data_IF_660343247674
#
_entry.id   IF_660343247674
#
_cell.length_a   1.000
_cell.length_b   1.000
_cell.length_c   1.000
_cell.angle_alpha   90.00
_cell.angle_beta   90.00
_cell.angle_gamma   90.00
#
_symmetry.space_group_name_H-M   'P 1'
#
loop_
_entity.id
_entity.type
_entity.pdbx_description
1 polymer ?
#
# COMPACT_ATOMS: atom_id res chain seq x y z
N UNK A 1 -16.12 -13.08 -11.00
CA UNK A 1 -14.66 -12.19 -10.36
C UNK A 1 -13.99 -13.18 -9.03
N UNK A 2 -12.87 -13.72 -9.67
CA UNK A 2 -12.68 -14.01 -8.60
C UNK A 2 -11.54 -13.11 -7.92
N UNK A 3 -11.15 -13.74 -6.73
CA UNK A 3 -10.67 -12.57 -5.65
C UNK A 3 -9.40 -12.37 -6.49
N UNK A 4 -8.26 -13.15 -7.04
CA UNK A 4 -7.09 -12.55 -7.78
C UNK A 4 -7.37 -11.38 -8.75
N UNK A 5 -8.49 -11.94 -9.55
CA UNK A 5 -8.96 -10.98 -10.87
C UNK A 5 -9.30 -9.60 -9.81
N UNK A 6 -10.08 -9.91 -8.58
CA UNK A 6 -10.46 -8.59 -7.74
C UNK A 6 -8.82 -7.49 -7.28
N UNK A 7 -8.06 -8.56 -6.87
CA UNK A 7 -7.10 -8.03 -6.64
C UNK A 7 -6.39 -7.10 -7.58
N UNK A 8 -6.24 -7.84 -8.51
CA UNK A 8 -5.15 -7.08 -10.09
C UNK A 8 -5.66 -6.21 -10.33
N UNK A 9 -7.64 -5.85 -10.26
CA UNK A 9 -8.10 -4.68 -10.53
C UNK A 9 -8.53 -3.44 -9.92
N UNK A 10 -8.00 -3.73 -8.83
CA UNK A 10 -7.97 -3.16 -7.72
C UNK A 10 -7.02 -2.01 -7.61
N UNK A 11 -6.23 -2.67 -8.17
CA UNK A 11 -4.54 -2.08 -7.84
C UNK A 11 -3.92 -1.54 -8.85
N UNK A 12 -3.22 -0.20 -8.85
CA UNK A 12 -2.44 0.08 -10.47
C UNK A 12 -1.14 -0.57 -9.92
N UNK A 13 -0.33 -1.24 -8.91
CA UNK A 13 0.81 -2.00 -8.92
C UNK A 13 0.79 -2.88 -9.66
N UNK A 14 1.88 -3.31 -10.10
CA UNK A 14 2.40 -4.52 -11.15
C UNK A 14 2.91 -5.29 -10.00
N UNK A 15 2.58 -6.33 -9.06
CA UNK A 15 2.89 -7.34 -8.12
C UNK A 15 2.44 -8.27 -9.49
N UNK A 16 3.33 -9.49 -8.82
CA UNK A 16 3.41 -10.88 -9.16
C UNK A 16 2.26 -11.49 -8.55
N UNK A 17 1.54 -12.63 -9.92
CA UNK A 17 0.55 -13.23 -9.41
C UNK A 17 1.10 -14.05 -7.60
N UNK A 18 1.83 -14.58 -7.36
CA UNK A 18 2.38 -15.29 -6.36
C UNK A 18 2.02 -13.86 -4.93
N UNK A 19 2.44 -12.75 -4.96
CA UNK A 19 1.84 -11.66 -4.29
C UNK A 19 0.46 -11.31 -3.80
N UNK A 20 -0.09 -11.01 -4.91
CA UNK A 20 -1.65 -11.59 -4.78
C UNK A 20 -2.59 -12.42 -4.28
N UNK A 21 -2.07 -14.07 -4.62
CA UNK A 21 -2.34 -14.89 -4.02
C UNK A 21 -1.79 -15.07 -2.07
N UNK A 22 -0.44 -14.52 -2.09
CA UNK A 22 -0.57 -14.31 -0.46
C UNK A 22 -1.12 -13.64 0.02
N UNK A 23 -1.69 -12.27 -0.58
CA UNK A 23 -2.17 -11.27 0.11
C UNK A 23 -3.93 -12.18 0.62
N UNK A 24 -3.99 -12.68 -0.56
CA UNK A 24 -5.67 -14.02 -0.28
C UNK A 24 -5.01 -14.28 0.85
N UNK A 25 -4.21 -15.43 0.84
CA UNK A 25 -4.56 -16.71 1.64
C UNK A 25 -3.85 -15.95 3.28
N UNK A 26 -3.48 -14.38 3.25
CA UNK A 26 -3.24 -14.04 4.38
C UNK A 26 -4.23 -13.68 5.49
N UNK A 27 -5.83 -13.97 4.44
CA UNK A 27 -6.90 -13.03 4.87
C UNK A 27 -7.65 -14.71 4.76
N UNK A 28 -6.94 -15.67 4.76
CA UNK A 28 -8.08 -16.14 5.06
C UNK A 28 -8.77 -16.54 3.37
N UNK A 29 -8.62 -16.29 2.27
CA UNK A 29 -9.23 -16.30 1.14
C UNK A 29 -8.37 -16.64 -0.06
N UNK A 30 -9.51 -17.81 -0.49
CA UNK A 30 -9.13 -18.38 -1.96
C UNK A 30 -9.02 -17.78 -2.72
N UNK A 31 -7.63 -17.33 -3.60
CA UNK A 31 -7.41 -16.34 -4.58
C UNK A 31 -8.68 -17.00 -5.90
N UNK A 32 -8.94 -18.07 -6.08
CA UNK A 32 -9.31 -19.03 -6.85
C UNK A 32 -10.98 -18.87 -6.93
N UNK A 33 -11.51 -17.94 -5.55
CA UNK A 33 -13.06 -18.13 -5.29
C UNK A 33 -13.20 -16.47 -5.65
N UNK A 34 -14.80 -16.88 -5.38
CA UNK A 34 -15.65 -15.61 -6.28
C UNK A 34 -15.68 -14.80 -4.72
N UNK A 35 -15.06 -13.31 -5.58
CA UNK A 35 -15.00 -12.84 -4.21
C UNK A 35 -16.06 -11.64 -3.49
N UNK A 36 -17.17 -11.99 -4.54
CA UNK A 36 -18.64 -11.39 -3.67
C UNK A 36 -19.18 -12.47 -3.38
N UNK A 37 -19.19 -14.30 -3.65
CA UNK A 37 -19.20 -15.45 -2.97
C UNK A 37 -19.33 -15.11 -1.09
N UNK A 38 -20.17 -15.93 -0.77
CA UNK A 38 -20.22 -16.45 0.88
C UNK A 38 -19.65 -16.63 1.66
N UNK A 39 -18.00 -17.27 0.75
CA UNK A 39 -16.88 -17.35 2.02
C UNK A 39 -15.97 -16.41 1.77
N UNK A 40 -16.12 -14.90 1.43
CA UNK A 40 -15.26 -14.08 1.49
C UNK A 40 -16.16 -12.52 1.97
N UNK A 41 -15.90 -12.09 3.19
CA UNK A 41 -16.90 -11.43 3.85
C UNK A 41 -16.36 -9.60 3.50
N UNK A 42 -16.64 -8.79 3.74
CA UNK A 42 -16.58 -6.91 3.35
C UNK A 42 -15.08 -6.86 4.82
N UNK A 43 -15.19 -7.61 5.53
CA UNK A 43 -13.93 -7.51 6.31
C UNK A 43 -12.70 -7.90 5.32
N UNK A 44 -13.18 -9.07 4.94
CA UNK A 44 -12.00 -9.73 4.25
C UNK A 44 -11.37 -8.49 2.98
N UNK A 45 -12.56 -8.37 2.08
CA UNK A 45 -12.10 -7.30 0.77
C UNK A 45 -11.21 -6.43 1.56
N UNK A 46 -11.92 -5.64 2.51
CA UNK A 46 -11.19 -4.14 3.15
C UNK A 46 -10.04 -4.41 3.62
N UNK A 47 -9.46 -5.55 4.59
CA UNK A 47 -8.40 -5.96 4.75
C UNK A 47 -7.20 -5.83 3.35
N UNK A 48 -7.87 -7.09 2.39
CA UNK A 48 -7.23 -7.38 1.38
C UNK A 48 -7.08 -5.88 0.62
N UNK A 49 -7.71 -4.61 0.51
CA UNK A 49 -7.34 -3.73 0.09
C UNK A 49 -6.24 -2.85 0.60
N UNK A 50 -6.26 -2.79 1.73
CA UNK A 50 -5.42 -2.47 2.95
C UNK A 50 -3.91 -2.91 2.32
N UNK A 51 -3.81 -4.21 2.64
CA UNK A 51 -3.14 -5.12 2.10
C UNK A 51 -1.74 -4.98 1.21
N UNK A 52 -2.90 -4.55 -0.13
CA UNK A 52 -2.38 -4.21 -1.40
C UNK A 52 -1.02 -2.95 -1.22
N UNK A 53 -2.05 -1.94 -0.64
CA UNK A 53 -1.04 -0.50 -0.13
C UNK A 53 -0.12 -0.97 0.79
N UNK A 54 0.00 -1.59 1.86
CA UNK A 54 0.87 -2.10 2.55
C UNK A 54 2.14 -2.78 2.04
N UNK A 55 1.70 -3.68 1.02
CA UNK A 55 2.95 -4.43 0.03
C UNK A 55 3.25 -3.06 -0.55
N UNK A 56 2.62 -2.47 -1.42
CA UNK A 56 3.16 -1.45 -2.07
C UNK A 56 4.15 -0.62 -0.94
N UNK A 57 4.00 -0.08 -0.36
CA UNK A 57 4.70 0.29 0.70
C UNK A 57 6.22 0.05 1.21
N UNK A 58 6.17 -1.51 1.63
CA UNK A 58 7.48 -2.38 1.73
C UNK A 58 8.05 -2.55 0.78
N UNK A 59 7.29 -2.65 -0.63
CA UNK A 59 8.42 -3.45 -1.98
C UNK A 59 8.96 -1.76 -2.48
N UNK A 60 7.78 -0.76 -1.66
CA UNK A 60 8.48 0.15 -3.02
C UNK A 60 10.17 0.79 -2.52
N UNK A 61 10.91 1.03 -3.35
CA UNK A 61 12.48 1.16 -2.94
C UNK A 61 12.05 2.86 -3.05
N UNK A 62 11.27 3.02 -1.95
CA UNK A 62 10.75 4.82 -2.00
C UNK A 62 12.08 5.45 -1.74
N UNK A 63 13.23 5.23 -1.23
CA UNK A 63 14.16 6.11 -0.49
C UNK A 63 15.09 5.77 -1.91
N UNK A 64 15.96 4.64 -2.66
CA UNK A 64 16.53 4.53 -3.39
C UNK A 64 15.71 5.29 -5.05
N UNK A 65 14.39 4.93 -4.98
CA UNK A 65 13.91 5.55 -6.49
C UNK A 65 13.48 7.31 -6.46
N UNK A 66 12.94 7.39 -4.68
CA UNK A 66 12.97 9.06 -4.98
C UNK A 66 14.21 9.69 -5.14
N UNK A 67 15.47 9.03 -4.87
CA UNK A 67 16.87 9.73 -4.79
C UNK A 67 17.30 9.65 -6.62
N UNK A 68 17.46 8.37 -7.24
CA UNK A 68 17.01 8.41 -8.87
C UNK A 68 16.54 9.54 -9.57
N UNK A 69 15.40 9.53 -8.75
CA UNK A 69 14.39 10.48 -9.62
C UNK A 69 14.68 12.14 -9.71
N UNK A 70 15.28 12.53 -8.42
CA UNK A 70 16.21 13.38 -7.93
C UNK A 70 17.21 13.81 -8.96
N UNK A 71 17.60 13.67 -9.17
CA UNK A 71 18.87 13.65 -10.40
C UNK A 71 18.23 14.08 -11.91
N UNK A 72 16.86 14.18 -11.88
CA UNK A 72 16.28 14.13 -13.59
C UNK A 72 14.73 14.84 -12.92
N UNK A 73 15.08 15.74 -13.06
CA UNK A 73 13.76 17.23 -12.74
C UNK A 73 12.54 16.70 -13.28
N UNK A 74 12.40 16.28 -14.29
CA UNK A 74 10.58 15.55 -14.71
C UNK A 74 10.74 14.20 -14.08
N UNK A 75 11.39 13.37 -13.42
CA UNK A 75 11.20 12.53 -12.56
C UNK A 75 10.66 12.71 -11.03
N UNK A 76 11.66 13.93 -10.35
CA UNK A 76 11.75 14.39 -9.28
C UNK A 76 9.74 15.09 -9.46
N UNK A 77 9.63 15.26 -10.47
CA UNK A 77 8.36 16.28 -10.16
C UNK A 77 6.82 14.86 -9.90
N UNK A 78 7.29 13.72 -10.86
CA UNK A 78 6.71 12.48 -10.77
C UNK A 78 7.25 11.98 -9.70
N UNK A 79 7.98 12.04 -8.19
CA UNK A 79 8.23 11.83 -7.76
C UNK A 79 7.39 12.37 -6.48
N UNK A 80 7.59 13.50 -6.38
CA UNK A 80 6.71 14.50 -5.42
C UNK A 80 4.74 14.12 -5.53
N UNK A 81 4.49 13.80 -6.60
CA UNK A 81 2.73 13.43 -6.62
C UNK A 81 2.70 11.91 -6.65
N UNK A 82 3.91 11.16 -6.58
CA UNK A 82 3.43 10.17 -5.98
C UNK A 82 3.24 9.42 -4.52
N UNK A 83 4.54 10.72 -3.83
CA UNK A 83 4.24 10.85 -2.67
C UNK A 83 2.90 11.38 -1.93
N UNK A 84 2.65 12.10 -2.28
CA UNK A 84 1.52 12.56 -2.04
C UNK A 84 0.59 11.66 -1.97
N UNK A 85 -0.13 10.94 -3.20
CA UNK A 85 -0.45 9.94 -3.66
C UNK A 85 -0.59 8.67 -2.53
N UNK A 86 1.39 8.32 -2.50
CA UNK A 86 0.47 7.68 -0.79
C UNK A 86 0.63 7.65 0.06
N UNK A 87 0.79 9.10 0.61
CA UNK A 87 0.55 9.18 1.73
C UNK A 87 -0.93 9.15 2.62
N UNK A 88 -2.11 9.67 1.29
CA UNK A 88 -3.33 9.41 1.07
C UNK A 88 -3.81 7.84 1.49
N UNK A 89 -2.90 7.24 0.50
CA UNK A 89 -3.14 5.95 0.14
C UNK A 89 -2.92 5.24 2.00
N UNK A 90 -1.66 5.47 2.52
CA UNK A 90 -1.31 5.13 3.64
C UNK A 90 -2.32 5.44 4.85
N UNK A 91 -2.81 6.51 4.89
CA UNK A 91 -3.75 6.85 5.56
C UNK A 91 -5.26 6.20 5.62
N UNK A 92 -5.48 5.87 3.95
CA UNK A 92 -6.81 5.26 3.95
C UNK A 92 -6.31 3.60 4.48
N UNK A 93 -4.88 3.23 4.34
CA UNK A 93 -5.18 1.84 4.87
C UNK A 93 -4.74 1.96 6.46
N UNK A 94 -4.35 2.92 7.03
CA UNK A 94 -4.09 2.90 8.31
C UNK A 94 -5.38 3.00 8.84
N UNK A 95 -6.86 3.45 8.09
CA UNK A 95 -8.18 4.09 8.62
C UNK A 95 -8.60 2.18 8.75
N UNK A 96 -8.41 1.61 7.82
CA UNK A 96 -9.02 0.38 7.41
C UNK A 96 -8.87 -0.67 8.60
N UNK A 97 -7.38 -1.00 8.80
CA UNK A 97 -6.54 -1.23 10.06
C UNK A 97 -7.21 -1.26 11.18
N UNK A 98 -7.43 -0.02 11.39
CA UNK A 98 -7.93 0.60 13.06
C UNK A 98 -9.28 0.30 12.96
N UNK A 99 -10.14 0.32 12.19
CA UNK A 99 -11.51 -0.10 12.41
C UNK A 99 -11.53 -1.92 12.64
N UNK A 100 -10.28 -2.69 12.17
CA UNK A 100 -10.73 -3.70 12.19
C UNK A 100 -9.20 -4.29 13.31
N UNK A 101 -9.29 -3.44 14.43
CA UNK A 101 -8.37 -3.83 15.29
C UNK A 101 -7.34 -4.12 15.05
N UNK A 102 -6.42 -3.72 13.42
CA UNK A 102 -5.26 -4.90 13.13
C UNK A 102 -3.84 -4.23 13.34
N UNK A 103 -3.05 -4.83 13.87
CA UNK A 103 -1.85 -4.31 14.14
C UNK A 103 -1.04 -3.53 13.30
N UNK A 104 -1.38 -4.05 12.02
CA UNK A 104 0.10 -3.12 10.84
C UNK A 104 -0.43 -1.57 10.66
N UNK A 105 -2.11 -1.37 11.18
CA UNK A 105 -2.43 0.26 11.69
C UNK A 105 -1.06 0.98 12.36
N UNK A 106 -0.17 0.39 13.01
CA UNK A 106 0.75 0.91 13.89
C UNK A 106 2.47 0.77 12.84
N UNK A 107 2.48 0.02 12.03
CA UNK A 107 3.58 0.02 11.34
C UNK A 107 3.32 0.82 10.44
N UNK A 108 2.37 0.91 9.48
CA UNK A 108 2.52 2.11 8.90
C UNK A 108 2.17 3.77 9.32
N UNK A 109 1.76 3.63 10.33
CA UNK A 109 1.43 5.10 10.92
C UNK A 109 3.20 5.73 11.13
N UNK A 110 4.14 4.56 12.12
CA UNK A 110 5.25 5.00 11.84
C UNK A 110 6.00 5.33 10.94
N UNK A 111 5.90 4.13 9.41
CA UNK A 111 6.45 4.37 8.20
C UNK A 111 6.06 5.84 7.55
N UNK A 112 4.67 6.48 7.56
CA UNK A 112 4.20 7.92 7.89
C UNK A 112 4.78 8.90 8.48
N UNK A 113 5.39 8.51 9.68
CA UNK A 113 5.93 9.34 10.35
C UNK A 113 7.15 9.61 9.87
N UNK A 114 7.96 8.86 9.08
CA UNK A 114 9.18 8.94 9.12
C UNK A 114 9.46 9.36 7.42
N UNK A 115 8.48 9.31 6.57
CA UNK A 115 8.34 9.83 5.31
C UNK A 115 8.48 11.70 5.94
N UNK A 116 7.35 11.85 6.74
CA UNK A 116 6.94 13.43 7.22
C UNK A 116 7.75 13.61 7.79
N UNK A 117 8.72 13.32 8.45
CA UNK A 117 9.96 13.59 9.02
C UNK A 117 11.21 14.15 8.06
N UNK A 118 11.56 13.71 7.04
CA UNK A 118 12.40 13.38 6.37
C UNK A 118 12.70 15.15 5.70
N UNK A 119 11.59 15.67 4.85
CA UNK A 119 11.41 16.83 4.68
C UNK A 119 11.48 18.40 6.11
N UNK A 120 11.01 17.93 6.72
CA UNK A 120 11.08 19.04 8.06
C UNK A 120 12.69 18.69 8.34
N UNK A 121 13.31 17.68 8.75
CA UNK A 121 15.08 17.60 9.10
C UNK A 121 15.91 18.27 8.12
N UNK A 122 15.01 18.27 6.88
CA UNK A 122 16.16 18.87 5.64
C UNK A 122 16.47 20.62 5.66
N UNK A 123 14.70 20.86 5.58
CA UNK A 123 14.37 22.26 6.35
C UNK A 123 14.87 22.93 7.20
N UNK A 124 15.19 22.10 8.61
CA UNK A 124 15.78 22.51 9.92
C UNK A 124 17.73 22.71 9.49
N UNK A 125 18.18 21.77 8.71
CA UNK A 125 19.48 21.68 8.19
C UNK A 125 20.15 22.88 7.42
N UNK A 126 18.90 23.62 7.12
CA UNK A 126 19.21 25.27 5.50
C UNK A 126 19.29 25.88 6.96
#
# INVERSE_FOLDING_TARGET
MTVLEWLKAATRYTFEDETFRKIAWDRECDPDSDVYGEGVTQRQRDLMTADIIFTAVLLSPSSTSSYQKAHNGYQESIGAETDYYQDKKITYAIQIYNKYDDTKAEVLDSIKKKIKLIPIVDVIRL
#
